data_IF_462348971873
#
_entry.id   IF_462348971873
#
_cell.length_a   1.000
_cell.length_b   1.000
_cell.length_c   1.000
_cell.angle_alpha   90.00
_cell.angle_beta   90.00
_cell.angle_gamma   90.00
#
_symmetry.space_group_name_H-M   'P 1'
#
loop_
_entity.id
_entity.type
_entity.pdbx_description
1 polymer ?
#
# COMPACT_ATOMS: atom_id res chain seq x y z
N UNK A 1 -0.85 2.96 -21.52
CA UNK A 1 -0.07 3.34 -19.98
C UNK A 1 1.07 2.69 -19.58
N UNK A 2 2.31 2.82 -19.29
CA UNK A 2 3.10 2.06 -18.95
C UNK A 2 3.54 1.33 -17.76
N UNK A 3 2.64 2.45 -16.89
CA UNK A 3 2.59 1.89 -15.27
C UNK A 3 1.22 3.17 -14.18
N UNK A 4 0.96 2.64 -13.67
CA UNK A 4 0.15 3.20 -12.14
C UNK A 4 0.71 3.01 -10.91
N UNK A 5 1.36 4.43 -10.51
CA UNK A 5 1.87 4.24 -8.83
C UNK A 5 0.83 4.36 -8.19
N UNK A 6 0.41 3.58 -6.96
CA UNK A 6 -0.80 3.80 -6.16
C UNK A 6 0.17 4.20 -5.16
N UNK A 7 0.52 5.09 -4.56
CA UNK A 7 1.15 6.16 -3.62
C UNK A 7 0.51 6.62 -2.50
N UNK A 8 -1.04 6.90 -2.48
CA UNK A 8 -1.64 8.03 -1.91
C UNK A 8 -1.62 6.74 -0.66
N UNK A 9 -1.60 7.67 0.18
CA UNK A 9 -1.42 6.86 1.60
C UNK A 9 -1.52 8.01 3.04
N UNK A 10 -2.81 7.19 3.72
CA UNK A 10 -2.69 8.16 5.16
C UNK A 10 -2.30 7.01 6.08
N UNK A 11 -2.50 7.30 7.40
CA UNK A 11 -2.35 6.77 8.39
C UNK A 11 -3.01 7.73 10.00
N UNK A 12 -3.90 6.96 10.23
CA UNK A 12 -4.47 7.89 11.30
C UNK A 12 -4.93 6.49 12.73
N UNK A 13 -5.19 6.88 13.79
CA UNK A 13 -5.32 6.31 14.75
C UNK A 13 -3.64 6.13 15.45
N UNK A 14 -4.38 5.17 16.67
CA UNK A 14 -2.91 4.91 17.44
C UNK A 14 -3.50 3.41 18.38
N UNK A 15 -3.60 2.94 19.37
CA UNK A 15 -4.12 1.73 19.91
C UNK A 15 -5.27 1.52 19.21
N UNK A 16 -6.04 0.19 19.59
CA UNK A 16 -7.54 -0.01 18.94
C UNK A 16 -8.53 0.23 19.79
N UNK A 17 -8.47 0.01 20.76
CA UNK A 17 -9.25 0.20 21.92
C UNK A 17 -9.84 2.13 22.13
N UNK A 18 -8.49 2.95 21.75
CA UNK A 18 -9.20 4.16 21.39
C UNK A 18 -9.58 4.80 20.04
N UNK A 19 -9.11 4.31 18.81
CA UNK A 19 -9.08 4.62 17.65
C UNK A 19 -10.67 4.37 17.18
N UNK A 20 -11.26 5.41 16.86
CA UNK A 20 -12.76 5.79 16.20
C UNK A 20 -12.67 4.55 14.81
N UNK A 21 -13.68 4.71 15.21
CA UNK A 21 -14.34 3.47 13.39
C UNK A 21 -14.26 4.21 12.42
N UNK A 22 -14.65 5.66 12.65
CA UNK A 22 -14.38 5.93 11.53
C UNK A 22 -12.90 6.94 10.57
N UNK A 23 -12.07 6.95 11.66
CA UNK A 23 -10.41 7.43 11.73
C UNK A 23 -9.98 5.66 10.87
N UNK A 24 -10.42 4.47 11.22
CA UNK A 24 -10.24 3.07 10.32
C UNK A 24 -10.65 2.90 9.18
N UNK A 25 -11.93 3.67 9.15
CA UNK A 25 -12.96 3.57 7.95
C UNK A 25 -12.07 4.44 6.70
N UNK A 26 -11.37 5.71 6.91
CA UNK A 26 -10.87 7.05 6.00
C UNK A 26 -9.71 6.21 6.24
N UNK A 27 -8.48 5.50 6.58
CA UNK A 27 -7.34 5.02 6.27
C UNK A 27 -7.82 3.75 5.46
N UNK A 28 -9.17 2.78 5.41
CA UNK A 28 -9.41 1.50 4.34
C UNK A 28 -9.57 2.37 3.04
N UNK A 29 -10.51 3.55 3.76
CA UNK A 29 -11.07 4.13 2.01
C UNK A 29 -9.79 4.54 0.95
N UNK A 30 -9.34 5.24 1.95
CA UNK A 30 -7.85 6.00 0.87
C UNK A 30 -6.63 4.76 -0.01
N UNK A 31 -6.39 4.16 1.76
CA UNK A 31 -5.38 3.31 1.26
C UNK A 31 -5.51 1.76 0.68
N UNK A 32 -7.01 0.90 0.84
CA UNK A 32 -7.06 0.04 -0.06
C UNK A 32 -8.17 0.61 -1.40
N UNK A 33 -9.33 0.92 -0.52
CA UNK A 33 -10.13 1.45 -2.01
C UNK A 33 -9.62 2.21 -2.88
N UNK A 34 -9.07 3.13 -2.45
CA UNK A 34 -8.23 4.05 -3.77
C UNK A 34 -7.35 3.44 -4.25
N UNK A 35 -6.85 2.77 -3.84
CA UNK A 35 -6.10 1.99 -4.88
C UNK A 35 -6.35 1.00 -5.47
N UNK A 36 -7.38 0.29 -5.63
CA UNK A 36 -8.53 -0.68 -6.30
C UNK A 36 -9.11 0.10 -7.36
N UNK A 37 -10.06 1.49 -6.78
CA UNK A 37 -10.71 2.33 -7.35
C UNK A 37 -9.77 2.24 -8.96
N UNK A 38 -8.67 3.49 -8.77
CA UNK A 38 -7.58 3.86 -9.42
C UNK A 38 -7.16 2.42 -10.47
N UNK A 39 -7.00 1.43 -10.05
CA UNK A 39 -6.02 0.05 -11.18
C UNK A 39 -7.43 -0.11 -11.37
N UNK A 40 -8.78 -0.13 -10.95
CA UNK A 40 -9.42 -0.44 -11.83
C UNK A 40 -10.22 0.57 -13.13
N UNK A 41 -10.25 1.57 -12.48
CA UNK A 41 -10.56 2.83 -13.83
C UNK A 41 -9.25 2.39 -15.09
N UNK A 42 -8.22 2.60 -14.99
CA UNK A 42 -7.07 2.33 -15.97
C UNK A 42 -7.20 1.17 -16.47
N UNK A 43 -7.39 -0.03 -15.85
CA UNK A 43 -7.32 -1.57 -15.90
C UNK A 43 -7.49 -1.72 -17.62
N UNK A 44 -8.45 -1.14 -18.83
CA UNK A 44 -8.14 -1.24 -19.92
C UNK A 44 -7.21 -0.74 -20.75
N UNK A 45 -6.27 0.57 -20.11
CA UNK A 45 -5.45 1.06 -20.37
C UNK A 45 -4.05 0.46 -20.50
N UNK A 46 -4.18 -0.27 -18.89
CA UNK A 46 -3.14 -1.43 -18.09
C UNK A 46 -2.87 -2.18 -18.97
N UNK A 47 -3.93 -3.07 -19.65
CA UNK A 47 -4.05 -4.08 -20.35
C UNK A 47 -3.72 -4.25 -22.19
N UNK A 48 -4.22 -2.61 -22.72
CA UNK A 48 -3.56 -2.73 -23.94
C UNK A 48 -2.13 -2.42 -24.12
N UNK A 49 -1.58 -1.45 -22.99
CA UNK A 49 0.03 -1.60 -23.04
C UNK A 49 1.07 -2.63 -22.31
N UNK A 50 0.47 -3.65 -21.71
CA UNK A 50 0.99 -4.37 -20.99
C UNK A 50 1.84 -3.81 -19.94
N UNK A 51 0.83 -3.13 -19.13
CA UNK A 51 1.44 -1.91 -18.38
C UNK A 51 1.29 -2.75 -16.82
N UNK A 52 1.66 -2.41 -16.05
CA UNK A 52 2.09 -2.51 -15.13
C UNK A 52 1.48 -1.73 -13.77
N UNK A 53 1.36 -2.33 -12.67
CA UNK A 53 0.44 -1.43 -11.27
C UNK A 53 1.28 -1.66 -10.28
N UNK A 54 2.33 -0.41 -9.33
CA UNK A 54 2.74 -0.19 -8.57
C UNK A 54 2.12 -0.03 -7.61
N UNK A 55 2.25 -0.40 -5.89
CA UNK A 55 1.89 -0.45 -5.21
C UNK A 55 3.01 -0.07 -3.66
N UNK A 56 2.93 1.32 -3.52
CA UNK A 56 3.51 1.44 -2.22
C UNK A 56 2.91 1.02 -1.39
N UNK A 57 3.83 0.06 -0.57
CA UNK A 57 3.36 -0.02 0.59
C UNK A 57 4.52 -0.03 2.23
N UNK A 58 3.73 0.04 3.07
CA UNK A 58 4.55 0.13 4.56
C UNK A 58 5.31 -1.12 4.60
N UNK A 59 6.62 -0.94 5.15
CA UNK A 59 7.21 -2.28 6.01
C UNK A 59 6.59 -2.53 7.28
N UNK A 60 5.55 -1.51 8.11
CA UNK A 60 4.75 -1.73 9.53
C UNK A 60 4.07 -2.67 9.26
N UNK A 61 3.30 -3.20 7.44
CA UNK A 61 2.81 -4.02 7.34
C UNK A 61 3.41 -5.46 7.32
N UNK A 62 4.85 -5.43 6.86
CA UNK A 62 5.43 -6.63 7.21
C UNK A 62 5.91 -7.11 8.62
N UNK A 63 6.20 -6.00 9.37
CA UNK A 63 6.53 -6.17 10.31
C UNK A 63 5.92 -6.59 11.59
N UNK A 64 4.42 -6.76 11.14
CA UNK A 64 3.68 -7.31 12.35
C UNK A 64 3.67 -8.62 11.79
N UNK A 65 4.80 -9.50 11.15
CA UNK A 65 4.65 -10.64 10.73
C UNK A 65 6.21 -11.44 11.48
N UNK A 66 6.66 -10.49 12.55
CA UNK A 66 7.78 -10.72 12.84
C UNK A 66 8.07 -10.24 14.66
N UNK A 67 8.28 -10.95 15.06
CA UNK A 67 8.74 -10.87 16.86
C UNK A 67 9.71 -9.92 16.99
N UNK A 68 8.97 -8.80 18.05
CA UNK A 68 9.69 -7.58 18.21
C UNK A 68 11.04 -7.55 18.95
N UNK A 69 12.18 -7.99 18.18
CA UNK A 69 13.42 -8.17 18.73
C UNK A 69 14.89 -7.82 17.93
N UNK A 70 14.27 -7.35 16.03
CA UNK A 70 15.71 -7.76 15.82
C UNK A 70 15.25 -6.71 14.15
N UNK A 71 15.69 -5.51 14.10
CA UNK A 71 16.12 -4.67 13.81
C UNK A 71 16.97 -3.79 13.70
N UNK A 72 18.13 -3.66 13.33
CA UNK A 72 19.38 -3.00 13.11
C UNK A 72 19.21 -1.60 11.98
N UNK A 73 19.83 -0.77 12.39
CA UNK A 73 20.03 0.85 11.17
C UNK A 73 20.28 0.87 9.92
N UNK A 74 21.21 -0.58 9.47
CA UNK A 74 21.13 -0.62 7.99
C UNK A 74 19.64 -1.28 7.33
N UNK A 75 18.96 -1.89 7.92
CA UNK A 75 17.89 -2.81 7.73
C UNK A 75 16.63 -1.92 7.23
N UNK A 76 16.42 -0.34 7.76
CA UNK A 76 15.30 0.55 7.85
C UNK A 76 15.60 1.29 6.60
N UNK A 77 16.41 1.55 5.79
CA UNK A 77 16.50 2.26 4.80
C UNK A 77 15.94 1.35 3.44
N UNK A 78 15.77 0.48 3.57
CA UNK A 78 15.65 -0.80 2.40
C UNK A 78 13.96 -1.41 2.55
N UNK A 79 13.16 -0.55 3.75
CA UNK A 79 11.94 -0.71 3.50
C UNK A 79 10.98 -0.06 2.95
N UNK A 80 11.01 -0.44 1.36
CA UNK A 80 10.30 0.02 0.94
C UNK A 80 9.53 -0.89 -0.37
N UNK A 81 8.56 -1.54 0.75
CA UNK A 81 7.63 -2.73 -0.04
C UNK A 81 6.94 -1.83 -1.62
N UNK A 82 7.42 -2.10 -2.46
CA UNK A 82 6.68 -1.91 -3.61
C UNK A 82 6.84 -3.72 -4.12
N UNK A 83 5.06 -3.28 -4.09
CA UNK A 83 4.37 -4.59 -4.63
C UNK A 83 4.13 -3.98 -6.21
N UNK A 84 4.89 -4.63 -7.65
CA UNK A 84 4.82 -4.81 -8.54
C UNK A 84 3.84 -6.08 -9.29
N UNK A 85 3.00 -5.82 -10.03
CA UNK A 85 2.01 -6.65 -10.40
C UNK A 85 2.33 -5.93 -12.44
N UNK A 86 2.93 -7.27 -13.17
CA UNK A 86 2.90 -6.76 -14.70
C UNK A 86 1.57 -7.70 -14.94
N UNK A 87 0.75 -6.82 -15.71
CA UNK A 87 -0.47 -7.03 -16.38
C UNK A 87 -0.45 -7.75 -17.47
N UNK A 88 -0.47 -8.98 -17.67
CA UNK A 88 -0.60 -9.95 -18.77
C UNK A 88 -1.83 -9.78 -19.80
#
# INVERSE_FOLDING_TARGET
LWAIINNAGISKGSEIEITSIQKIEEVIDVNLMGTIRVTKAFLPLLRRSKGRVINVASAAGELYKKPAGLVSPKLSRILRTHVEKKIS
#
